data_IF_738194709331
#
_entry.id   IF_738194709331
#
_cell.length_a   1.000
_cell.length_b   1.000
_cell.length_c   1.000
_cell.angle_alpha   90.00
_cell.angle_beta   90.00
_cell.angle_gamma   90.00
#
_symmetry.space_group_name_H-M   'P 1'
#
loop_
_entity.id
_entity.type
_entity.pdbx_description
1 polymer ?
#
# COMPACT_ATOMS: atom_id res chain seq x y z
N UNK A 1 -8.24 15.78 -33.86
CA UNK A 1 -8.82 14.71 -32.73
C UNK A 1 -8.64 14.29 -31.44
N UNK A 2 -9.33 15.30 -30.73
CA UNK A 2 -8.98 14.72 -28.67
C UNK A 2 -9.54 13.80 -28.72
N UNK A 3 -8.67 12.48 -28.81
CA UNK A 3 -9.41 11.35 -28.52
C UNK A 3 -9.57 11.21 -26.50
N UNK A 4 -10.53 11.31 -26.13
CA UNK A 4 -11.49 11.18 -24.93
C UNK A 4 -11.04 9.68 -24.43
N UNK A 5 -9.30 9.95 -23.88
CA UNK A 5 -9.58 8.40 -23.00
C UNK A 5 -9.88 8.64 -21.74
N UNK A 6 -11.09 7.37 -21.48
CA UNK A 6 -12.00 7.10 -20.55
C UNK A 6 -10.67 6.82 -19.66
N UNK A 7 -10.82 7.35 -18.35
CA UNK A 7 -10.08 7.27 -17.19
C UNK A 7 -10.75 5.72 -16.30
N UNK A 8 -9.97 4.97 -16.47
CA UNK A 8 -9.82 3.68 -16.26
C UNK A 8 -10.28 4.22 -14.44
N UNK A 9 -11.93 3.62 -14.22
CA UNK A 9 -11.74 3.66 -12.37
C UNK A 9 -10.34 2.66 -11.81
N UNK A 10 -9.95 3.80 -10.42
CA UNK A 10 -9.07 3.48 -9.68
C UNK A 10 -9.65 2.47 -8.77
N UNK A 11 -8.65 0.95 -8.64
CA UNK A 11 -9.20 0.48 -7.49
C UNK A 11 -8.73 0.92 -6.61
N UNK A 12 -9.36 0.58 -5.16
CA UNK A 12 -8.41 0.59 -4.01
C UNK A 12 -8.56 -0.37 -2.79
N UNK A 13 -7.30 -0.83 -2.51
CA UNK A 13 -7.03 -1.91 -2.09
C UNK A 13 -6.74 -1.46 -0.37
N UNK A 14 -7.45 -1.82 0.62
CA UNK A 14 -6.97 -1.75 2.29
C UNK A 14 -7.18 -2.67 2.86
N UNK A 15 -5.80 -2.57 4.18
CA UNK A 15 -6.11 -3.53 5.25
C UNK A 15 -7.29 -3.49 5.76
N UNK A 16 -7.82 -4.39 6.55
CA UNK A 16 -8.96 -4.08 7.30
C UNK A 16 -8.69 -3.43 8.77
N UNK A 17 -9.81 -2.96 9.24
CA UNK A 17 -9.87 -2.13 10.34
C UNK A 17 -9.74 -2.84 11.74
N UNK A 18 -9.92 -4.09 11.78
CA UNK A 18 -9.72 -4.75 13.16
C UNK A 18 -8.98 -4.52 13.64
N UNK A 19 -7.68 -4.35 13.28
CA UNK A 19 -6.27 -4.22 14.09
C UNK A 19 -6.15 -2.84 13.98
N UNK A 20 -6.91 -1.32 14.71
CA UNK A 20 -6.86 -0.79 14.72
C UNK A 20 -5.62 0.64 15.29
N UNK A 21 -5.08 -0.41 16.17
CA UNK A 21 -3.49 0.05 16.87
C UNK A 21 -3.07 -1.13 15.87
N UNK A 22 -2.44 -1.35 14.77
CA UNK A 22 -1.27 -0.81 13.58
C UNK A 22 -2.03 -0.04 12.54
N UNK A 23 -2.65 0.90 12.70
CA UNK A 23 -3.32 2.24 11.84
C UNK A 23 -4.28 1.16 10.62
N UNK A 24 -3.79 1.83 9.36
CA UNK A 24 -4.75 1.50 8.13
C UNK A 24 -4.00 2.04 6.96
N UNK A 25 -3.51 1.37 6.52
CA UNK A 25 -2.86 1.18 4.70
C UNK A 25 -4.16 1.09 3.94
N UNK A 26 -4.24 1.41 2.72
CA UNK A 26 -4.73 1.66 1.48
C UNK A 26 -4.08 1.90 0.25
N UNK A 27 -3.73 1.04 -0.96
CA UNK A 27 -3.08 1.28 -1.85
C UNK A 27 -4.16 1.65 -3.19
N UNK A 28 -3.65 2.56 -3.92
CA UNK A 28 -5.15 2.73 -5.02
C UNK A 28 -3.71 2.57 -6.31
N UNK A 29 -4.39 1.50 -7.37
CA UNK A 29 -3.82 1.57 -8.19
C UNK A 29 -3.47 2.77 -9.50
N UNK A 30 -4.25 3.26 -9.53
CA UNK A 30 -4.29 4.97 -9.98
C UNK A 30 -3.10 5.57 -9.69
N UNK A 31 -2.16 6.04 -10.30
CA UNK A 31 -0.79 6.69 -9.38
C UNK A 31 -0.24 6.39 -8.29
N UNK A 32 -0.21 4.87 -8.45
CA UNK A 32 0.69 4.60 -7.48
C UNK A 32 0.92 4.46 -6.42
N UNK A 33 -0.33 4.92 -5.66
CA UNK A 33 -0.19 5.54 -4.20
C UNK A 33 -0.71 4.75 -3.24
N UNK A 34 0.15 4.81 -2.25
CA UNK A 34 -0.02 4.28 -0.70
C UNK A 34 -0.60 5.17 0.67
N UNK A 35 -1.35 5.10 0.77
CA UNK A 35 -2.10 5.75 2.30
C UNK A 35 -1.99 5.14 3.14
N UNK A 36 -1.23 5.66 4.55
CA UNK A 36 -1.01 5.58 5.40
C UNK A 36 -1.72 6.18 6.34
N UNK A 37 -2.94 6.09 7.41
CA UNK A 37 -3.40 6.51 8.26
C UNK A 37 -3.16 5.79 9.53
N UNK A 38 -2.59 7.04 10.78
CA UNK A 38 -2.51 6.34 12.54
C UNK A 38 -3.65 6.23 12.98
N UNK A 39 -4.32 5.26 13.12
CA UNK A 39 -6.04 5.80 13.86
C UNK A 39 -6.06 5.64 15.27
N UNK A 40 -4.81 5.81 15.91
CA UNK A 40 -4.74 5.62 17.35
C UNK A 40 -3.67 6.70 18.29
N UNK A 41 -4.10 7.57 18.91
CA UNK A 41 -2.94 8.48 19.96
C UNK A 41 -2.29 7.40 21.45
N UNK A 42 -1.83 6.39 20.58
CA UNK A 42 -1.10 5.59 21.51
C UNK A 42 0.64 5.64 21.27
N UNK A 43 1.01 6.96 20.87
CA UNK A 43 2.47 6.99 20.65
C UNK A 43 3.33 6.33 20.43
N UNK A 44 2.84 5.65 18.98
CA UNK A 44 3.56 4.45 18.06
C UNK A 44 2.59 5.46 16.51
N UNK A 45 3.71 5.15 15.36
CA UNK A 45 3.75 5.47 14.37
C UNK A 45 3.19 4.84 13.60
N UNK A 46 2.60 4.81 12.81
CA UNK A 46 1.46 3.66 11.71
C UNK A 46 2.41 3.45 10.46
N UNK A 47 3.10 2.40 9.78
CA UNK A 47 4.15 2.34 8.91
C UNK A 47 3.67 1.32 8.18
N UNK A 48 3.34 1.67 6.62
CA UNK A 48 2.77 0.09 5.73
C UNK A 48 4.67 -0.46 5.02
N UNK A 49 4.33 -1.72 5.24
CA UNK A 49 5.20 -2.30 4.55
C UNK A 49 4.97 -2.80 3.59
N UNK A 50 5.52 -2.41 2.49
CA UNK A 50 5.02 -3.53 1.49
C UNK A 50 5.98 -4.52 0.29
N UNK A 51 5.56 -5.32 -0.38
CA UNK A 51 6.53 -5.91 -1.45
C UNK A 51 6.01 -5.77 -2.49
N UNK A 52 6.61 -5.83 -3.81
CA UNK A 52 6.55 -5.54 -5.12
C UNK A 52 6.60 -7.43 -5.95
N UNK A 53 5.66 -7.75 -6.52
CA UNK A 53 6.05 -9.21 -7.13
C UNK A 53 5.78 -8.99 -8.20
N UNK A 54 6.19 -9.86 -9.35
CA UNK A 54 5.92 -10.33 -10.83
C UNK A 54 5.81 -11.08 -11.11
N UNK A 55 4.39 -11.62 -11.54
CA UNK A 55 3.39 -12.84 -11.69
C UNK A 55 4.08 -13.78 -12.88
N UNK A 56 4.54 -12.64 -13.46
CA UNK A 56 4.91 -13.19 -15.34
C UNK A 56 6.32 -14.16 -14.70
N UNK A 57 7.20 -14.21 -13.29
CA UNK A 57 7.92 -14.20 -13.41
C UNK A 57 8.43 -15.43 -11.85
N UNK A 58 7.44 -16.09 -11.74
CA UNK A 58 6.93 -16.90 -10.79
C UNK A 58 6.69 -15.93 -9.01
N UNK A 59 6.04 -15.32 -9.55
CA UNK A 59 5.75 -14.30 -7.80
C UNK A 59 7.00 -13.97 -7.21
N UNK A 60 8.21 -13.61 -8.43
CA UNK A 60 9.17 -13.43 -7.74
C UNK A 60 9.17 -11.81 -7.08
N UNK A 61 9.72 -11.56 -6.02
CA UNK A 61 9.81 -10.28 -5.60
C UNK A 61 11.03 -9.47 -5.84
N UNK A 62 10.33 -8.34 -6.23
CA UNK A 62 11.14 -7.01 -7.29
C UNK A 62 11.76 -6.05 -6.87
N UNK A 63 10.84 -5.90 -5.92
CA UNK A 63 10.71 -4.56 -4.92
C UNK A 63 10.44 -4.51 -3.50
N UNK A 64 10.64 -3.87 -2.30
CA UNK A 64 10.13 -3.56 -1.34
C UNK A 64 10.01 -2.46 -0.44
N UNK A 65 9.34 -1.75 0.34
CA UNK A 65 9.34 -0.63 0.85
C UNK A 65 8.84 -0.15 1.83
N UNK A 66 8.67 0.76 2.26
CA UNK A 66 7.83 1.33 3.44
C UNK A 66 7.09 2.48 3.33
N UNK A 67 6.23 3.02 3.72
CA UNK A 67 5.35 3.96 3.69
C UNK A 67 4.77 4.65 5.51
N UNK A 68 5.61 5.42 6.08
CA UNK A 68 5.61 6.32 7.40
C UNK A 68 4.72 7.56 7.56
N UNK A 69 3.88 7.23 8.36
CA UNK A 69 3.37 8.19 8.96
C UNK A 69 3.74 8.45 10.49
N UNK A 70 4.08 9.72 9.94
CA UNK A 70 5.04 10.30 11.86
C UNK A 70 3.94 11.75 12.50
N UNK A 71 2.62 11.64 11.64
CA UNK A 71 2.12 13.17 12.42
C UNK A 71 0.97 12.93 13.31
N UNK A 72 1.11 11.18 14.11
CA UNK A 72 0.43 10.91 14.68
C UNK A 72 -1.40 10.69 14.64
N UNK A 73 -2.05 10.44 15.52
CA UNK A 73 -3.29 9.92 15.60
C UNK A 73 -4.28 10.83 14.73
N UNK A 74 -5.04 10.45 14.02
CA UNK A 74 -5.66 10.81 12.91
C UNK A 74 -5.01 11.45 11.93
N UNK A 75 -4.10 11.93 11.62
CA UNK A 75 -3.38 11.79 10.32
C UNK A 75 -3.50 10.96 9.35
N UNK A 76 -3.28 11.21 7.95
CA UNK A 76 -2.75 10.05 6.73
C UNK A 76 -1.75 11.13 5.98
N UNK A 77 -0.69 9.84 5.85
CA UNK A 77 0.22 9.95 4.93
C UNK A 77 0.28 9.68 3.48
N UNK A 78 0.55 9.86 2.29
CA UNK A 78 0.23 9.61 1.17
C UNK A 78 1.92 9.50 0.47
N UNK A 79 2.83 8.41 0.16
CA UNK A 79 3.21 8.04 -0.60
C UNK A 79 3.07 7.66 -1.82
N UNK A 80 3.97 8.36 -2.65
CA UNK A 80 3.56 7.53 -4.33
C UNK A 80 4.71 7.25 -4.52
N UNK A 81 4.56 5.76 -5.42
CA UNK A 81 5.64 5.00 -5.96
C UNK A 81 5.49 5.18 -7.57
N UNK A 82 6.81 4.77 -8.08
CA UNK A 82 6.55 4.81 -9.94
C UNK A 82 6.85 3.47 -9.57
N UNK A 83 5.89 2.52 -9.67
CA UNK A 83 6.05 0.77 -9.89
C UNK A 83 5.55 0.17 -11.63
N UNK A 84 6.21 -0.71 -12.16
CA UNK A 84 6.32 -1.04 -13.41
C UNK A 84 5.07 -1.75 -14.06
N UNK A 85 5.38 -0.95 -15.31
CA UNK A 85 3.68 -1.34 -15.86
C UNK A 85 4.03 -2.59 -16.65
N UNK A 86 2.63 -3.54 -16.69
CA UNK A 86 2.87 -4.58 -17.56
C UNK A 86 1.71 -5.77 -17.25
N UNK A 87 0.89 -6.15 -18.23
CA UNK A 87 -0.24 -7.41 -17.91
C UNK A 87 0.55 -9.04 -17.99
N UNK A 88 -0.28 -9.38 -17.00
CA UNK A 88 -0.29 -10.79 -17.45
C UNK A 88 -1.94 -11.42 -17.32
N UNK A 89 -2.28 -12.37 -18.23
CA UNK A 89 -3.41 -12.31 -19.09
C UNK A 89 -4.15 -11.29 -19.22
N UNK A 90 -5.26 -11.35 -18.74
CA UNK A 90 -6.18 -10.03 -18.40
C UNK A 90 -6.17 -8.71 -17.28
N UNK A 91 -5.13 -9.14 -16.51
CA UNK A 91 -4.73 -8.53 -15.31
C UNK A 91 -3.62 -7.25 -15.46
N UNK A 92 -2.83 -7.22 -14.17
CA UNK A 92 -2.17 -6.72 -13.71
C UNK A 92 -1.48 -7.67 -14.10
N UNK A 93 0.41 -7.36 -14.45
CA UNK A 93 1.78 -8.51 -14.09
C UNK A 93 2.15 -8.25 -12.39
N UNK A 94 1.72 -6.87 -12.05
CA UNK A 94 2.57 -6.51 -11.26
C UNK A 94 1.65 -6.23 -9.62
N UNK A 95 1.90 -7.23 -8.46
CA UNK A 95 1.03 -7.37 -6.99
C UNK A 95 1.56 -6.51 -5.98
N UNK A 96 1.06 -5.42 -5.15
CA UNK A 96 1.64 -4.92 -4.45
C UNK A 96 1.13 -6.06 -3.17
N UNK A 97 1.73 -6.23 -2.43
CA UNK A 97 1.30 -7.16 -0.87
C UNK A 97 1.92 -6.08 0.35
N UNK A 98 1.02 -5.82 0.80
CA UNK A 98 1.42 -4.90 1.80
C UNK A 98 0.43 -5.46 3.31
N UNK A 99 0.73 -4.72 4.55
CA UNK A 99 0.74 -4.60 5.65
C UNK A 99 0.41 -3.88 6.54
N UNK A 100 -0.17 -2.82 7.45
CA UNK A 100 0.14 -1.74 8.05
C UNK A 100 0.88 -2.47 9.29
N UNK A 101 1.70 -1.27 10.00
CA UNK A 101 2.44 -1.68 11.66
C UNK A 101 2.21 -0.53 12.50
N UNK A 102 2.31 -1.05 13.75
CA UNK A 102 3.01 0.32 14.76
C UNK A 102 3.80 0.02 14.68
N UNK A 103 4.64 1.19 15.34
CA UNK A 103 6.32 0.81 15.70
C UNK A 103 6.35 2.06 16.35
N UNK A 104 7.22 1.99 17.47
CA UNK A 104 7.69 2.79 18.76
C UNK A 104 8.80 3.59 18.42
N UNK A 105 8.40 4.84 18.03
CA UNK A 105 9.70 5.33 17.52
C UNK A 105 10.19 5.40 16.44
N UNK A 106 11.06 6.53 15.81
CA UNK A 106 11.90 6.25 14.70
C UNK A 106 12.83 4.79 14.17
N UNK A 107 12.65 4.48 15.16
CA UNK A 107 14.10 2.79 14.76
C UNK A 107 13.83 2.16 15.50
N UNK A 108 12.36 1.83 16.63
CA UNK A 108 12.21 0.32 16.84
C UNK A 108 10.92 -0.14 17.03
N UNK A 109 11.01 -1.99 17.27
CA UNK A 109 9.66 -2.68 17.63
C UNK A 109 8.86 -2.42 16.96
N UNK A 110 8.15 -3.91 16.17
CA UNK A 110 7.10 -3.63 15.82
C UNK A 110 6.25 -4.36 16.73
N UNK A 111 4.96 -3.42 17.32
CA UNK A 111 3.73 -3.66 18.30
C UNK A 111 2.63 -4.49 17.04
N UNK A 112 1.73 -4.04 16.72
CA UNK A 112 0.74 -4.75 15.99
C UNK A 112 0.91 -4.73 14.68
N UNK A 113 0.54 -5.59 13.72
CA UNK A 113 0.33 -5.65 12.44
C UNK A 113 -1.31 -5.86 12.16
N UNK A 114 -1.88 -5.74 11.28
CA UNK A 114 -2.93 -5.55 10.48
C UNK A 114 -2.80 -6.76 9.34
N UNK A 115 -3.69 -7.43 8.71
CA UNK A 115 -3.69 -8.31 7.49
C UNK A 115 -3.05 -7.56 6.58
N UNK A 116 -2.43 -9.06 5.88
CA UNK A 116 -1.99 -9.06 4.73
C UNK A 116 -2.95 -8.38 3.64
N UNK A 117 -2.54 -7.33 2.87
CA UNK A 117 -3.70 -7.50 1.61
C UNK A 117 -2.69 -7.63 0.14
N UNK A 118 -3.34 -7.73 -0.79
CA UNK A 118 -3.02 -7.56 -2.04
C UNK A 118 -3.84 -6.66 -2.97
N UNK A 119 -2.89 -5.81 -3.63
CA UNK A 119 -3.29 -5.13 -4.84
C UNK A 119 -2.79 -4.86 -5.86
N UNK A 120 -3.39 -5.00 -7.37
CA UNK A 120 -2.89 -4.70 -8.49
C UNK A 120 -2.23 -3.56 -8.68
N UNK A 121 -1.19 -3.30 -9.30
CA UNK A 121 0.07 -2.19 -9.56
C UNK A 121 -1.12 -1.42 -10.42
N UNK A 122 -1.14 -1.73 -11.54
CA UNK A 122 -2.15 -1.36 -12.71
C UNK A 122 -3.36 -2.18 -13.09
N UNK A 123 -4.17 -2.03 -13.12
CA UNK A 123 -5.66 -2.11 -13.91
C UNK A 123 -5.90 -1.61 -14.83
N UNK A 124 -5.00 -2.09 -16.19
CA UNK A 124 -5.89 -2.10 -17.63
C UNK A 124 -5.61 -3.63 -17.94
#
# INVERSE_FOLDING_TARGET
>A
MLGTGTAQAADKYCTLAENFRAGQACFYSYGDKLTVTDMLGDGYRTVSVWKLTDRANDNKVIRTGECHNYSGAGTTKTCNYNFPEGTYGASSRYLIIFSSESRNGPYEKTGWVSNVMTGYVSGR
#
